data_IF_033703514792
#
_entry.id   IF_033703514792
#
_cell.length_a   1.000
_cell.length_b   1.000
_cell.length_c   1.000
_cell.angle_alpha   90.00
_cell.angle_beta   90.00
_cell.angle_gamma   90.00
#
_symmetry.space_group_name_H-M   'P 1'
#
loop_
_entity.id
_entity.type
_entity.pdbx_description
1 polymer ?
#
# COMPACT_ATOMS: atom_id res chain seq x y z
N UNK A 1 25.61 -5.68 -25.27
CA UNK A 1 27.58 -6.22 -24.82
C UNK A 1 28.18 -5.31 -24.09
N UNK A 2 28.80 -5.93 -23.18
CA UNK A 2 29.11 -5.10 -22.30
C UNK A 2 30.73 -4.30 -22.39
N UNK A 3 31.33 -3.16 -21.96
CA UNK A 3 32.01 -2.48 -22.27
C UNK A 3 33.85 -3.50 -21.84
N UNK A 4 34.94 -3.16 -22.28
CA UNK A 4 36.08 -4.00 -21.94
C UNK A 4 36.18 -3.59 -20.20
N UNK A 5 35.69 -2.04 -19.52
CA UNK A 5 36.40 -2.08 -18.63
C UNK A 5 35.36 -2.62 -17.45
N UNK A 6 33.66 -3.06 -18.03
CA UNK A 6 32.47 -3.93 -16.85
C UNK A 6 33.17 -5.29 -17.12
N UNK A 7 33.61 -5.71 -17.97
CA UNK A 7 34.37 -7.03 -17.76
C UNK A 7 35.60 -7.53 -17.06
N UNK A 8 36.70 -6.43 -17.15
CA UNK A 8 37.66 -6.36 -15.75
C UNK A 8 36.98 -6.09 -14.92
N UNK A 9 36.15 -5.32 -14.45
CA UNK A 9 35.61 -5.19 -12.37
C UNK A 9 34.51 -6.22 -12.70
N UNK A 10 34.19 -7.25 -13.76
CA UNK A 10 33.51 -8.50 -13.27
C UNK A 10 34.91 -9.51 -13.11
N UNK A 11 35.93 -9.52 -13.67
CA UNK A 11 37.24 -10.34 -13.23
C UNK A 11 37.61 -9.99 -12.04
N UNK A 12 37.94 -8.85 -12.08
CA UNK A 12 38.36 -8.01 -10.42
C UNK A 12 37.78 -8.61 -8.98
N UNK A 13 36.61 -9.03 -9.43
CA UNK A 13 35.50 -9.62 -8.21
C UNK A 13 35.88 -11.24 -7.73
N UNK A 14 36.97 -11.87 -8.53
CA UNK A 14 37.45 -13.20 -8.71
C UNK A 14 38.45 -12.83 -8.04
N UNK A 15 39.67 -12.14 -7.61
CA UNK A 15 40.74 -11.72 -7.07
C UNK A 15 40.71 -12.36 -5.51
N UNK A 16 39.62 -12.57 -5.00
CA UNK A 16 39.30 -13.16 -3.32
C UNK A 16 39.03 -14.07 -3.46
N UNK A 17 39.06 -15.28 -4.11
CA UNK A 17 38.27 -16.55 -4.76
C UNK A 17 39.16 -18.04 -4.81
N UNK A 18 39.08 -18.87 -3.98
CA UNK A 18 40.52 -20.01 -4.00
C UNK A 18 40.83 -20.47 -5.36
N UNK A 19 39.69 -20.49 -6.20
CA UNK A 19 39.63 -21.01 -7.09
C UNK A 19 38.77 -20.62 -8.50
N UNK A 20 39.24 -18.96 -9.25
CA UNK A 20 38.73 -18.24 -9.87
C UNK A 20 38.61 -19.10 -11.49
N UNK A 21 37.16 -19.13 -11.69
CA UNK A 21 37.12 -19.62 -13.16
C UNK A 21 36.15 -18.97 -13.64
N UNK A 22 36.55 -19.08 -15.39
CA UNK A 22 35.36 -18.54 -16.31
C UNK A 22 33.92 -18.50 -15.80
N UNK A 23 33.25 -19.17 -15.07
CA UNK A 23 31.84 -19.63 -15.10
C UNK A 23 31.71 -18.71 -13.94
N UNK A 24 32.42 -18.20 -13.32
CA UNK A 24 32.13 -17.28 -12.30
C UNK A 24 31.96 -15.55 -12.84
N UNK A 25 33.21 -15.43 -13.70
CA UNK A 25 32.93 -14.46 -14.29
C UNK A 25 31.91 -14.11 -15.36
N UNK A 26 31.33 -15.09 -15.81
CA UNK A 26 30.12 -14.92 -16.78
C UNK A 26 29.05 -14.79 -15.86
N UNK A 27 28.72 -15.66 -15.13
CA UNK A 27 27.66 -15.52 -13.80
C UNK A 27 27.79 -13.97 -13.24
N UNK A 28 28.74 -13.31 -12.94
CA UNK A 28 28.54 -11.70 -12.59
C UNK A 28 28.21 -11.02 -13.56
N UNK A 29 28.73 -11.33 -15.05
CA UNK A 29 28.24 -10.46 -16.17
C UNK A 29 26.56 -10.86 -16.69
N UNK A 30 26.54 -11.78 -16.03
CA UNK A 30 24.65 -12.64 -16.71
C UNK A 30 23.99 -11.70 -16.18
N UNK A 31 24.02 -11.50 -13.96
CA UNK A 31 23.32 -10.75 -13.08
C UNK A 31 23.12 -9.48 -13.44
N UNK A 32 24.41 -8.86 -13.94
CA UNK A 32 24.64 -7.47 -14.12
C UNK A 32 23.88 -7.11 -15.76
N UNK A 33 23.79 -8.34 -16.36
CA UNK A 33 23.01 -8.11 -17.70
C UNK A 33 21.46 -8.26 -17.46
N UNK A 34 21.25 -9.04 -16.64
CA UNK A 34 19.53 -9.57 -16.00
C UNK A 34 19.34 -7.71 -14.58
N UNK A 35 20.29 -7.48 -13.97
CA UNK A 35 19.88 -6.77 -13.41
C UNK A 35 19.40 -4.86 -14.18
N UNK A 36 20.12 -5.04 -15.62
CA UNK A 36 20.24 -3.60 -15.90
C UNK A 36 19.13 -3.99 -16.93
N UNK A 37 18.57 -4.98 -17.84
CA UNK A 37 18.18 -5.17 -19.10
C UNK A 37 16.41 -6.09 -18.42
N UNK A 38 16.12 -6.47 -17.10
CA UNK A 38 15.19 -6.85 -16.60
C UNK A 38 14.64 -8.31 -17.49
N UNK A 39 15.93 -8.33 -18.17
CA UNK A 39 15.92 -10.23 -19.30
C UNK A 39 16.94 -10.82 -18.83
N UNK A 40 16.49 -12.30 -18.54
CA UNK A 40 17.07 -13.48 -18.74
C UNK A 40 18.42 -13.61 -19.72
N UNK A 41 19.12 -14.71 -19.96
CA UNK A 41 20.35 -15.22 -20.86
C UNK A 41 19.24 -15.75 -22.01
N UNK A 42 18.12 -15.45 -22.28
CA UNK A 42 17.09 -16.03 -23.53
C UNK A 42 16.60 -14.69 -24.38
N UNK A 43 16.99 -13.28 -23.48
CA UNK A 43 16.91 -12.18 -23.74
C UNK A 43 15.19 -11.95 -23.61
N UNK A 44 14.12 -12.80 -23.12
CA UNK A 44 13.18 -12.85 -22.38
C UNK A 44 12.86 -11.78 -20.79
N UNK A 45 12.19 -11.08 -20.78
CA UNK A 45 12.02 -10.19 -19.70
C UNK A 45 11.56 -11.57 -18.57
N UNK A 46 12.29 -11.43 -17.03
CA UNK A 46 11.92 -12.40 -16.36
C UNK A 46 10.29 -11.87 -15.81
N UNK A 47 10.01 -13.21 -15.33
CA UNK A 47 8.83 -12.60 -14.95
C UNK A 47 8.87 -12.23 -13.20
N UNK A 48 8.05 -11.24 -12.91
CA UNK A 48 7.54 -11.08 -11.60
C UNK A 48 7.81 -11.86 -10.73
N UNK A 49 8.10 -11.99 -9.74
CA UNK A 49 8.51 -12.84 -8.54
C UNK A 49 6.79 -12.28 -7.58
N UNK A 50 6.24 -13.26 -6.82
CA UNK A 50 5.27 -13.13 -6.13
C UNK A 50 5.71 -11.99 -5.03
N UNK A 51 6.66 -11.96 -4.48
CA UNK A 51 7.31 -11.01 -3.60
C UNK A 51 7.96 -9.62 -4.31
N UNK A 52 7.99 -9.54 -5.18
CA UNK A 52 8.10 -8.48 -5.87
C UNK A 52 6.79 -7.22 -6.19
N UNK A 53 5.85 -8.63 -6.98
CA UNK A 53 4.40 -7.75 -6.47
C UNK A 53 3.24 -7.62 -5.13
N UNK A 54 3.93 -8.81 -4.06
CA UNK A 54 3.76 -8.24 -3.16
C UNK A 54 4.04 -6.59 -2.62
N UNK A 55 5.45 -6.83 -2.69
CA UNK A 55 6.10 -5.66 -2.24
C UNK A 55 5.48 -4.06 -2.92
N UNK A 56 5.29 -3.93 -3.88
CA UNK A 56 4.52 -3.30 -5.11
C UNK A 56 2.99 -2.67 -4.22
N UNK A 57 2.22 -4.08 -3.73
CA UNK A 57 0.97 -3.48 -3.71
C UNK A 57 1.09 -3.05 -1.80
N UNK A 58 2.01 -3.83 -1.34
CA UNK A 58 2.40 -2.91 -0.01
C UNK A 58 2.83 -1.28 0.12
N UNK A 59 3.69 -1.37 -0.91
CA UNK A 59 4.54 -0.10 -1.34
C UNK A 59 3.20 1.17 -1.54
N UNK A 60 2.29 0.71 -2.39
CA UNK A 60 1.09 1.52 -2.80
C UNK A 60 0.58 1.67 -1.43
N UNK A 61 -0.22 0.66 -1.15
CA UNK A 61 -1.01 0.86 0.33
C UNK A 61 -0.36 1.82 0.88
N UNK A 62 1.06 1.93 1.76
CA UNK A 62 1.86 2.76 2.41
C UNK A 62 1.81 4.03 2.02
N UNK A 63 1.72 4.28 0.79
CA UNK A 63 1.56 5.86 -0.37
C UNK A 63 0.03 6.45 0.48
N UNK A 64 -0.96 5.29 0.27
CA UNK A 64 -2.19 6.31 -0.01
C UNK A 64 -2.74 6.50 1.78
N UNK A 65 -2.51 5.68 2.30
CA UNK A 65 -2.45 5.89 3.77
C UNK A 65 -1.79 7.00 4.33
N UNK A 66 -0.63 7.13 3.92
CA UNK A 66 0.30 8.55 4.08
C UNK A 66 -0.65 9.80 4.07
N UNK A 67 -1.02 9.74 2.50
CA UNK A 67 -2.03 10.92 2.07
C UNK A 67 -2.78 11.26 2.57
N UNK A 68 -3.62 9.76 2.91
CA UNK A 68 -4.66 10.16 3.76
C UNK A 68 -4.78 10.68 5.07
N UNK A 69 -3.44 10.24 5.51
CA UNK A 69 -3.02 11.01 7.24
C UNK A 69 -2.68 12.25 6.80
N UNK A 70 -1.87 12.93 5.87
CA UNK A 70 -1.48 13.99 5.70
C UNK A 70 -2.86 15.17 5.46
N UNK A 71 -3.96 14.27 4.68
CA UNK A 71 -4.98 14.89 4.49
C UNK A 71 -5.91 15.06 5.97
N UNK A 72 -6.23 13.92 6.87
CA UNK A 72 -6.46 14.57 7.90
C UNK A 72 -6.12 15.29 9.09
N UNK A 73 -4.99 15.28 9.08
CA UNK A 73 -3.81 16.39 9.75
C UNK A 73 -4.29 17.82 9.48
N UNK A 74 -4.50 17.97 8.29
CA UNK A 74 -4.76 19.72 7.34
C UNK A 74 -6.14 19.67 7.91
N UNK A 75 -7.27 18.49 7.23
CA UNK A 75 -8.08 19.03 8.04
C UNK A 75 -8.41 19.62 9.84
N UNK A 76 -7.71 18.32 10.51
CA UNK A 76 -7.88 18.74 12.08
C UNK A 76 -7.14 19.91 12.32
N UNK A 77 -6.33 20.46 11.52
CA UNK A 77 -5.60 21.47 11.74
C UNK A 77 -6.54 22.94 11.54
N UNK A 78 -7.19 22.87 10.59
CA UNK A 78 -8.22 23.73 9.92
C UNK A 78 -9.43 23.90 10.69
N UNK A 79 -10.25 22.69 10.92
CA UNK A 79 -11.33 22.34 11.68
C UNK A 79 -11.12 21.54 12.54
N UNK A 80 -11.20 21.98 14.02
CA UNK A 80 -10.28 21.08 15.10
C UNK A 80 -12.01 20.02 15.49
N UNK A 81 -12.90 20.86 15.14
CA UNK A 81 -13.91 20.35 15.63
C UNK A 81 -14.43 19.07 14.94
N UNK A 82 -14.18 18.52 13.63
CA UNK A 82 -13.93 17.28 12.89
C UNK A 82 -13.13 16.41 13.71
N UNK A 83 -12.18 16.58 14.03
CA UNK A 83 -11.30 15.51 14.82
C UNK A 83 -12.32 14.92 16.30
N UNK A 84 -13.01 15.94 16.42
CA UNK A 84 -13.11 15.57 18.22
C UNK A 84 -14.62 14.71 17.47
N UNK A 85 -15.30 15.11 16.84
CA UNK A 85 -16.08 14.06 16.19
C UNK A 85 -15.40 12.86 16.30
N UNK A 86 -14.64 12.96 15.11
CA UNK A 86 -13.85 11.52 15.08
C UNK A 86 -13.19 10.54 16.11
N UNK A 87 -13.13 11.02 17.23
CA UNK A 87 -12.87 10.88 18.42
C UNK A 87 -14.25 10.06 19.41
N UNK A 88 -14.94 11.13 19.14
CA UNK A 88 -16.62 10.80 19.92
C UNK A 88 -17.04 9.22 18.82
N UNK A 89 -17.05 9.39 17.51
CA UNK A 89 -17.12 8.24 17.02
C UNK A 89 -16.41 6.92 17.18
N UNK A 90 -14.99 6.88 17.35
CA UNK A 90 -13.97 5.99 18.04
C UNK A 90 -14.57 5.54 19.47
N UNK A 91 -14.68 6.51 20.08
CA UNK A 91 -15.42 5.72 21.50
C UNK A 91 -16.83 5.27 21.57
N UNK A 92 -17.38 5.71 20.83
CA UNK A 92 -18.92 5.12 20.28
C UNK A 92 -18.84 3.46 19.86
N UNK A 93 -18.07 3.67 18.77
CA UNK A 93 -17.67 2.26 18.52
C UNK A 93 -17.01 1.02 19.48
N UNK A 94 -15.95 1.80 20.08
CA UNK A 94 -15.09 1.18 21.39
C UNK A 94 -16.64 0.73 22.34
N UNK A 95 -17.26 1.15 22.57
CA UNK A 95 -18.27 0.98 23.49
C UNK A 95 -19.46 -0.08 22.91
N UNK A 96 -20.06 0.32 21.27
CA UNK A 96 -20.47 -0.89 21.48
C UNK A 96 -20.21 -2.12 20.75
N UNK A 97 -18.38 -2.48 20.83
CA UNK A 97 -17.88 -3.92 20.87
C UNK A 97 -17.76 -3.88 22.21
N UNK A 98 -17.38 -3.24 23.30
CA UNK A 98 -18.12 -3.67 24.60
C UNK A 98 -19.52 -4.36 25.04
N UNK A 99 -20.86 -3.85 24.39
CA UNK A 99 -21.84 -4.20 24.38
C UNK A 99 -22.17 -5.51 23.93
N UNK A 100 -21.28 -6.09 22.87
CA UNK A 100 -21.63 -7.20 21.65
C UNK A 100 -21.65 -8.34 22.74
N UNK A 101 -20.25 -8.09 23.17
CA UNK A 101 -19.34 -8.95 23.96
C UNK A 101 -20.04 -9.21 25.44
N UNK A 102 -20.34 -8.01 25.93
CA UNK A 102 -20.71 -8.16 27.58
C UNK A 102 -22.37 -8.98 27.51
N UNK A 103 -22.51 -9.30 28.71
CA UNK A 103 -23.97 -10.10 29.00
C UNK A 103 -25.17 -9.64 30.20
N UNK A 104 -24.91 -7.95 29.01
CA UNK A 104 -25.93 -7.06 29.82
C UNK A 104 -28.15 -6.89 29.07
N UNK A 105 -28.17 -6.69 29.85
CA UNK A 105 -30.02 -6.91 29.64
C UNK A 105 -30.17 -5.79 28.78
N UNK A 106 -29.92 -4.60 28.24
CA UNK A 106 -30.17 -3.14 27.60
C UNK A 106 -29.23 -3.16 26.09
N UNK A 107 -28.41 -4.56 25.54
CA UNK A 107 -28.00 -4.21 24.18
C UNK A 107 -28.33 -3.47 23.31
N UNK A 108 -29.73 -3.52 23.34
CA UNK A 108 -30.45 -3.13 22.30
C UNK A 108 -30.75 -1.54 22.24
N UNK A 109 -30.80 -1.10 23.29
CA UNK A 109 -31.16 0.04 23.52
C UNK A 109 -30.53 0.94 23.25
N UNK A 110 -29.22 0.62 24.43
CA UNK A 110 -27.98 1.22 24.25
C UNK A 110 -27.29 1.36 22.61
N UNK A 111 -27.18 -0.09 22.26
CA UNK A 111 -26.78 -0.04 20.36
C UNK A 111 -27.90 1.38 19.51
N UNK A 112 -28.71 1.08 20.06
CA UNK A 112 -29.79 2.68 18.93
C UNK A 112 -29.23 3.54 19.18
N UNK A 113 -29.31 3.91 20.74
CA UNK A 113 -28.30 5.45 20.90
C UNK A 113 -27.03 5.51 20.58
N UNK A 114 -25.87 4.70 20.57
CA UNK A 114 -25.06 4.88 19.89
C UNK A 114 -24.91 5.18 17.95
N UNK A 115 -25.66 4.75 17.50
CA UNK A 115 -26.14 4.60 16.36
C UNK A 115 -26.96 6.17 15.64
N UNK A 116 -27.80 6.35 16.69
CA UNK A 116 -28.65 7.53 16.44
C UNK A 116 -27.42 8.90 16.42
N UNK A 117 -26.35 8.76 17.90
CA UNK A 117 -25.38 9.59 18.20
C UNK A 117 -24.15 9.78 16.89
N UNK A 118 -23.97 8.60 16.54
CA UNK A 118 -23.12 8.31 15.23
C UNK A 118 -23.78 9.03 14.08
N UNK A 119 -25.29 8.72 13.52
CA UNK A 119 -25.37 9.01 12.34
C UNK A 119 -25.78 11.04 12.27
N UNK A 120 -25.99 11.40 13.62
CA UNK A 120 -25.80 13.31 14.13
C UNK A 120 -24.30 13.75 13.87
N UNK A 121 -23.56 13.09 14.49
CA UNK A 121 -21.89 13.44 14.21
C UNK A 121 -21.42 13.41 13.22
N UNK A 122 -21.70 12.39 11.76
CA UNK A 122 -21.58 11.76 10.63
C UNK A 122 -22.43 12.95 9.83
N UNK A 123 -23.21 13.23 9.89
CA UNK A 123 -24.01 14.78 9.54
C UNK A 123 -23.58 15.61 9.63
N UNK A 124 -22.97 16.35 11.31
CA UNK A 124 -22.03 17.33 11.58
C UNK A 124 -20.90 17.01 11.16
N UNK A 125 -20.47 16.09 10.90
CA UNK A 125 -18.82 15.84 10.22
C UNK A 125 -19.12 16.30 8.85
N UNK A 126 -19.71 16.15 7.63
CA UNK A 126 -19.96 16.22 6.42
C UNK A 126 -20.46 18.02 6.37
N UNK A 127 -21.37 18.37 7.11
CA UNK A 127 -21.20 19.97 6.79
C UNK A 127 -20.34 20.76 7.00
N UNK A 128 -19.55 20.22 8.21
CA UNK A 128 -18.24 20.87 8.30
C UNK A 128 -17.15 20.70 7.41
N UNK A 129 -17.18 19.63 6.59
CA UNK A 129 -16.19 19.57 5.65
C UNK A 129 -16.77 20.41 4.75
N UNK A 130 -17.67 19.94 4.04
CA UNK A 130 -18.11 20.95 2.62
C UNK A 130 -18.17 22.12 2.81
N UNK A 131 -18.41 23.05 4.19
CA UNK A 131 -18.74 24.12 4.66
C UNK A 131 -17.14 24.74 4.72
N UNK A 132 -15.92 24.10 5.18
CA UNK A 132 -14.39 24.51 4.76
C UNK A 132 -13.91 24.00 3.55
N UNK A 133 -14.70 23.60 2.57
CA UNK A 133 -14.16 23.55 1.24
C UNK A 133 -13.07 22.29 1.03
N UNK A 134 -13.73 21.10 1.49
CA UNK A 134 -13.46 20.32 1.52
C UNK A 134 -13.94 18.76 0.65
N UNK A 135 -13.48 18.10 0.47
CA UNK A 135 -14.50 16.85 -0.53
C UNK A 135 -15.12 15.80 0.42
N UNK A 136 -16.42 15.29 0.56
CA UNK A 136 -16.96 14.19 1.66
C UNK A 136 -15.71 13.01 2.06
N UNK A 137 -14.99 12.76 1.03
CA UNK A 137 -14.44 11.40 0.93
C UNK A 137 -12.97 12.61 1.05
N UNK A 138 -12.19 13.01 1.28
CA UNK A 138 -10.92 14.18 1.31
C UNK A 138 -10.03 13.26 2.47
N UNK A 139 -10.51 12.62 3.46
CA UNK A 139 -10.17 11.85 4.73
C UNK A 139 -10.05 10.68 4.52
N UNK A 140 -10.22 10.14 3.24
CA UNK A 140 -10.39 8.73 3.16
C UNK A 140 -9.09 8.06 2.36
N UNK A 141 -9.16 6.59 2.36
CA UNK A 141 -7.92 6.27 1.74
C UNK A 141 -8.63 5.96 0.59
N UNK A 142 -7.66 6.38 -1.05
CA UNK A 142 -8.08 6.16 -2.32
C UNK A 142 -7.53 5.43 -2.67
N UNK A 143 -7.84 3.87 -2.77
CA UNK A 143 -7.28 2.77 -3.56
C UNK A 143 -7.22 2.67 -5.18
N UNK A 144 -5.97 2.66 -5.83
CA UNK A 144 -6.09 2.64 -7.01
C UNK A 144 -6.96 0.95 -7.65
N UNK A 145 -6.77 0.29 -6.82
CA UNK A 145 -8.17 -0.54 -7.23
C UNK A 145 -9.02 -1.09 -6.06
N UNK A 146 -10.32 -0.45 -6.03
CA UNK A 146 -11.45 -0.57 -4.80
C UNK A 146 -11.78 -1.90 -4.52
N UNK A 147 -11.50 -3.12 -5.92
CA UNK A 147 -11.98 -3.84 -5.91
C UNK A 147 -11.23 -5.39 -4.74
N UNK A 148 -9.91 -5.09 -4.46
CA UNK A 148 -9.30 -6.06 -3.67
C UNK A 148 -8.09 -4.77 -2.41
N UNK A 149 -8.79 -3.19 -2.87
CA UNK A 149 -7.96 -2.28 -1.60
C UNK A 149 -6.75 -2.43 -1.75
N UNK A 150 -5.96 -2.68 -2.84
CA UNK A 150 -5.07 -2.82 -3.19
C UNK A 150 -3.80 -3.68 -2.76
N UNK A 151 -4.48 -4.99 -2.24
CA UNK A 151 -3.98 -5.77 -2.28
C UNK A 151 -3.44 -7.37 -2.75
N UNK A 152 -3.69 -7.11 -4.16
CA UNK A 152 -4.10 -7.94 -5.63
C UNK A 152 -4.65 -9.39 -5.23
N UNK A 153 -5.44 -9.56 -3.87
CA UNK A 153 -6.26 -10.54 -3.75
C UNK A 153 -7.50 -9.94 -3.03
N UNK A 154 -8.50 -10.85 -3.50
CA UNK A 154 -9.69 -10.47 -2.96
C UNK A 154 -10.08 -11.11 -1.45
N UNK A 155 -11.50 -10.75 -1.22
CA UNK A 155 -11.96 -11.77 -0.04
C UNK A 155 -11.87 -13.06 0.33
N UNK A 156 -12.48 -13.86 -0.88
CA UNK A 156 -12.14 -15.52 -1.63
C UNK A 156 -11.08 -15.93 -1.38
N UNK A 157 -9.40 -15.34 -1.45
CA UNK A 157 -9.04 -15.82 -1.69
C UNK A 157 -8.05 -15.73 -3.10
N UNK A 158 -8.62 -15.12 -3.70
CA UNK A 158 -8.50 -15.31 -4.70
C UNK A 158 -8.03 -14.29 -5.83
N UNK A 159 -6.92 -14.44 -6.94
CA UNK A 159 -6.07 -13.30 -7.05
C UNK A 159 -7.61 -12.08 -8.35
N UNK A 160 -6.91 -10.73 -7.73
CA UNK A 160 -7.44 -9.75 -7.89
C UNK A 160 -7.48 -9.65 -9.53
N UNK A 161 -8.35 -9.17 -10.26
CA UNK A 161 -8.18 -8.65 -11.55
C UNK A 161 -6.93 -7.85 -12.16
N UNK A 162 -6.20 -7.15 -11.25
CA UNK A 162 -5.65 -5.81 -10.84
C UNK A 162 -4.23 -6.85 -11.27
N UNK A 163 -4.09 -8.20 -10.42
CA UNK A 163 -2.60 -8.41 -10.01
C UNK A 163 -2.89 -8.72 -11.16
N UNK A 164 -3.25 -9.06 -12.37
CA UNK A 164 -2.52 -9.70 -14.00
C UNK A 164 -1.79 -8.88 -14.63
N UNK A 165 -2.46 -7.42 -14.03
CA UNK A 165 -2.00 -5.96 -14.74
C UNK A 165 -0.61 -5.55 -13.94
N UNK A 166 -0.38 -5.91 -13.26
CA UNK A 166 0.98 -5.61 -12.55
C UNK A 166 2.62 -6.32 -13.47
N UNK A 167 2.83 -5.36 -14.07
CA UNK A 167 3.87 -5.51 -15.08
C UNK A 167 5.31 -4.80 -14.01
N UNK A 168 6.51 -5.29 -14.94
CA UNK A 168 7.93 -4.48 -14.25
C UNK A 168 7.78 -3.09 -14.63
N UNK A 169 7.30 -2.68 -15.62
CA UNK A 169 7.25 -1.19 -16.14
C UNK A 169 6.59 -1.07 -15.53
N UNK A 170 5.11 -0.96 -15.01
CA UNK A 170 4.26 -0.47 -14.19
C UNK A 170 4.69 0.12 -12.19
N UNK A 171 5.60 -0.78 -12.29
CA UNK A 171 6.44 -1.13 -10.82
C UNK A 171 7.77 -0.01 -10.76
N UNK A 172 8.41 0.00 -11.66
CA UNK A 172 9.47 0.82 -11.93
C UNK A 172 9.04 2.34 -12.49
N UNK A 173 7.70 2.79 -12.43
CA UNK A 173 7.47 4.00 -12.73
C UNK A 173 6.54 4.26 -11.54
N UNK A 174 6.47 3.38 -11.02
CA UNK A 174 5.86 4.28 -9.56
C UNK A 174 6.62 4.45 -8.31
N UNK A 175 7.60 3.52 -9.21
CA UNK A 175 9.10 3.70 -7.55
C UNK A 175 10.34 4.97 -8.20
N UNK A 176 9.42 5.25 -9.18
CA UNK A 176 10.39 6.98 -9.96
C UNK A 176 9.14 8.19 -9.51
N UNK A 177 8.22 8.22 -8.71
CA UNK A 177 6.92 8.86 -8.46
C UNK A 177 7.69 9.37 -6.84
#
# INVERSE_FOLDING_TARGET
EFSLDKVLEACSKTTGIANPNINYVNKVLVNWYEERTGKDKSGKRKELTLTEISQYYETLRHKEEKEAEAHRREVYAKVPRIKQIDDELAAGSRELSRIIISDTVDKREVSERIKETASTLNTEKAFLLTDNGFELDYMDIHYECPLCKDTGMLETGEKCQCFGEVSRTKIEQFMQE
#
